data_IF_271801257819
#
_entry.id   IF_271801257819
#
_cell.length_a   1.000
_cell.length_b   1.000
_cell.length_c   1.000
_cell.angle_alpha   90.00
_cell.angle_beta   90.00
_cell.angle_gamma   90.00
#
_symmetry.space_group_name_H-M   'P 1'
#
loop_
_entity.id
_entity.type
_entity.pdbx_description
1 polymer ?
#
# COMPACT_ATOMS: atom_id res chain seq x y z
N UNK A 1 50.45 18.35 18.54
CA UNK A 1 49.76 18.98 17.67
C UNK A 1 49.30 18.07 16.76
N UNK A 2 49.85 17.90 15.69
CA UNK A 2 49.40 17.66 14.04
C UNK A 2 48.51 15.98 14.20
N UNK A 3 49.24 15.33 15.17
CA UNK A 3 48.14 13.97 15.73
C UNK A 3 47.07 13.92 15.62
N UNK A 4 46.83 15.03 16.28
CA UNK A 4 45.10 14.82 17.36
C UNK A 4 44.41 15.34 16.73
N UNK A 5 44.56 16.41 15.30
CA UNK A 5 43.76 17.03 14.18
C UNK A 5 43.29 15.79 13.69
N UNK A 6 44.27 14.94 13.00
CA UNK A 6 43.79 14.16 11.69
C UNK A 6 43.03 12.76 12.75
N UNK A 7 43.14 12.62 13.82
CA UNK A 7 41.77 11.65 14.61
C UNK A 7 40.17 12.38 14.50
N UNK A 8 40.49 14.01 14.56
CA UNK A 8 39.40 14.58 14.90
C UNK A 8 38.51 14.75 13.28
N UNK A 9 39.49 14.73 12.27
CA UNK A 9 39.02 14.81 10.84
C UNK A 9 38.17 13.32 10.01
N UNK A 10 38.49 12.57 10.80
CA UNK A 10 38.05 10.90 10.67
C UNK A 10 36.47 10.96 11.65
N UNK A 11 36.82 11.52 12.82
CA UNK A 11 35.23 11.38 13.07
C UNK A 11 34.23 12.14 12.70
N UNK A 12 34.38 13.07 12.09
CA UNK A 12 33.73 13.93 11.25
C UNK A 12 33.08 13.30 9.77
N UNK A 13 33.98 12.55 9.44
CA UNK A 13 33.41 11.77 8.31
C UNK A 13 32.61 10.82 8.80
N UNK A 14 32.42 10.17 9.72
CA UNK A 14 31.26 8.93 10.51
C UNK A 14 30.33 9.84 10.97
N UNK A 15 29.85 11.10 10.53
CA UNK A 15 28.69 11.48 10.78
C UNK A 15 27.59 12.15 9.66
N UNK A 16 28.45 11.92 8.50
CA UNK A 16 27.33 12.04 7.24
C UNK A 16 26.92 11.22 6.47
N UNK A 17 26.53 9.73 7.42
CA UNK A 17 26.12 8.79 6.67
C UNK A 17 25.10 9.05 7.56
N UNK A 18 24.41 9.69 7.35
CA UNK A 18 22.49 9.56 8.24
C UNK A 18 22.01 9.79 6.00
N UNK A 19 21.82 8.69 5.77
CA UNK A 19 21.03 9.24 4.58
C UNK A 19 19.57 8.57 4.54
N UNK A 20 19.20 9.90 4.29
CA UNK A 20 17.58 10.41 4.37
C UNK A 20 17.12 8.52 3.40
N UNK A 21 16.63 7.70 4.02
CA UNK A 21 15.86 6.73 3.97
C UNK A 21 15.14 7.10 2.81
N UNK A 22 14.82 8.12 1.76
CA UNK A 22 13.33 7.86 0.67
C UNK A 22 13.65 5.92 0.72
N UNK A 23 12.15 6.54 1.02
CA UNK A 23 11.63 4.52 1.37
C UNK A 23 11.52 4.47 -0.43
N UNK A 24 12.04 3.62 -0.92
CA UNK A 24 11.92 3.55 -2.29
C UNK A 24 10.75 2.68 -2.51
N UNK A 25 9.61 2.84 -3.17
CA UNK A 25 8.69 2.13 -3.07
C UNK A 25 8.95 0.15 -3.05
N UNK A 26 8.52 -0.29 -2.96
CA UNK A 26 8.83 -2.32 -2.56
C UNK A 26 8.47 -3.04 -4.26
N UNK A 27 7.20 -1.88 -4.83
CA UNK A 27 6.73 -2.65 -5.95
C UNK A 27 6.88 -1.68 -7.24
N UNK A 28 7.12 -2.50 -8.62
CA UNK A 28 7.62 -2.30 -9.70
C UNK A 28 6.59 -1.31 -10.45
N UNK A 29 7.47 -0.32 -11.39
CA UNK A 29 6.11 0.33 -11.91
C UNK A 29 4.67 -0.61 -12.89
N UNK A 30 4.86 -1.51 -13.23
CA UNK A 30 4.27 -2.33 -13.52
C UNK A 30 3.01 -3.27 -12.65
N UNK A 31 3.36 -3.13 -11.22
CA UNK A 31 2.75 -3.08 -10.36
C UNK A 31 2.05 -2.13 -10.03
N UNK A 32 2.14 -1.06 -10.68
CA UNK A 32 0.80 0.37 -9.99
C UNK A 32 0.13 -0.11 -11.03
N UNK A 33 -1.59 -0.42 -10.14
CA UNK A 33 -2.60 0.30 -11.33
C UNK A 33 -3.17 1.54 -11.14
N UNK A 34 -3.38 2.31 -12.42
CA UNK A 34 -4.33 3.14 -12.34
C UNK A 34 -5.90 2.81 -12.33
N UNK A 35 -6.49 4.18 -11.29
CA UNK A 35 -7.87 4.29 -10.89
C UNK A 35 -8.70 3.88 -12.43
N UNK A 36 -8.60 4.37 -13.19
CA UNK A 36 -9.11 4.07 -14.63
C UNK A 36 -9.29 2.67 -14.95
N UNK A 37 -8.18 2.18 -14.97
CA UNK A 37 -7.84 0.67 -15.20
C UNK A 37 -8.50 -0.11 -14.30
N UNK A 38 -8.28 0.24 -12.99
CA UNK A 38 -8.94 -0.53 -12.10
C UNK A 38 -10.66 -0.74 -12.07
N UNK A 39 -11.26 0.79 -12.03
CA UNK A 39 -12.52 1.13 -12.62
C UNK A 39 -12.90 0.17 -13.57
N UNK A 40 -12.32 0.14 -14.97
CA UNK A 40 -12.93 -0.82 -15.86
C UNK A 40 -12.80 -2.22 -15.48
N UNK A 41 -11.83 -2.96 -15.11
CA UNK A 41 -11.37 -3.95 -14.34
C UNK A 41 -12.48 -4.70 -13.48
N UNK A 42 -13.47 -3.80 -12.64
CA UNK A 42 -14.63 -3.97 -11.99
C UNK A 42 -15.81 -4.93 -12.09
N UNK A 43 -16.00 -4.37 -14.00
CA UNK A 43 -16.39 -4.62 -15.06
C UNK A 43 -16.32 -5.66 -15.56
N UNK A 44 -15.26 -6.39 -15.70
CA UNK A 44 -14.85 -7.28 -16.29
C UNK A 44 -15.32 -9.23 -15.71
N UNK A 45 -15.03 -10.10 -16.65
CA UNK A 45 -15.61 -11.26 -16.57
C UNK A 45 -14.97 -11.57 -15.30
N UNK A 46 -13.84 -11.48 -14.53
CA UNK A 46 -12.87 -11.83 -13.62
C UNK A 46 -12.01 -10.64 -13.12
N UNK A 47 -13.06 -10.01 -12.13
CA UNK A 47 -12.60 -8.82 -11.21
C UNK A 47 -11.24 -8.71 -10.65
N UNK A 48 -9.90 -8.51 -10.40
CA UNK A 48 -8.84 -8.78 -8.95
C UNK A 48 -10.06 -8.60 -7.78
N UNK A 49 -9.46 -9.33 -7.03
CA UNK A 49 -9.93 -9.05 -5.47
C UNK A 49 -8.97 -8.06 -4.98
N UNK A 50 -10.03 -7.06 -4.30
CA UNK A 50 -10.04 -5.40 -4.04
C UNK A 50 -9.48 -5.81 -2.48
N UNK A 51 -8.15 -4.90 -1.89
CA UNK A 51 -8.29 -4.97 -0.15
C UNK A 51 -8.20 -3.58 0.41
N UNK A 52 -8.72 -3.56 0.94
CA UNK A 52 -8.07 -1.93 1.50
C UNK A 52 -7.76 -2.29 3.01
N UNK A 53 -6.93 -1.33 3.12
CA UNK A 53 -5.49 -1.33 4.17
C UNK A 53 -5.60 -0.22 4.71
N UNK A 54 -6.96 0.73 4.71
CA UNK A 54 -7.42 1.83 5.65
C UNK A 54 -7.90 1.54 6.96
N UNK A 55 -8.23 2.06 7.82
CA UNK A 55 -8.93 2.07 9.48
C UNK A 55 -9.89 1.50 8.87
N UNK A 56 -10.44 0.68 9.74
CA UNK A 56 -12.19 0.36 9.67
C UNK A 56 -12.87 1.25 9.26
N UNK A 57 -13.05 2.51 10.27
CA UNK A 57 -13.61 3.53 9.95
C UNK A 57 -14.09 4.21 8.51
N UNK A 58 -12.81 4.06 7.86
CA UNK A 58 -12.64 4.75 6.61
C UNK A 58 -13.49 3.62 5.65
N UNK A 59 -12.90 2.38 5.61
CA UNK A 59 -13.77 1.33 5.27
C UNK A 59 -15.31 1.27 5.31
N UNK A 60 -15.50 1.78 6.54
CA UNK A 60 -17.32 1.27 6.43
C UNK A 60 -17.59 2.48 5.83
N UNK A 61 -17.10 4.01 5.67
CA UNK A 61 -18.12 4.94 5.36
C UNK A 61 -17.86 4.76 4.09
N UNK A 62 -16.68 4.93 2.90
CA UNK A 62 -17.08 4.41 1.67
C UNK A 62 -15.88 3.70 1.25
N UNK A 63 -16.46 2.55 -0.21
CA UNK A 63 -15.06 2.07 -0.20
C UNK A 63 -15.48 1.67 -2.01
N UNK A 64 -14.80 0.76 -2.69
CA UNK A 64 -14.52 0.35 -3.84
C UNK A 64 -15.28 -0.84 -3.54
N UNK A 65 -16.30 -1.12 -4.34
CA UNK A 65 -17.36 -1.99 -4.45
C UNK A 65 -16.20 -3.41 -4.40
N UNK A 66 -17.17 -4.62 -3.43
CA UNK A 66 -16.73 -5.64 -3.58
C UNK A 66 -15.12 -5.76 -2.72
N UNK A 67 -14.57 -4.74 -2.02
CA UNK A 67 -13.09 -4.83 -1.19
C UNK A 67 -13.58 -5.51 -0.10
N UNK A 68 -12.59 -6.07 0.26
CA UNK A 68 -12.39 -6.89 1.74
C UNK A 68 -11.71 -5.65 3.07
N UNK A 69 -12.01 -6.22 3.67
CA UNK A 69 -11.21 -4.92 4.61
C UNK A 69 -10.08 -5.93 5.47
N UNK A 70 -8.70 -5.31 5.14
CA UNK A 70 -7.96 -6.00 5.31
C UNK A 70 -6.83 -4.85 6.41
N UNK A 71 -7.85 -3.85 6.56
CA UNK A 71 -7.19 -2.84 8.19
C UNK A 71 -5.60 -2.38 7.75
N UNK A 72 -5.03 -1.35 8.85
CA UNK A 72 -4.22 -0.83 8.40
C UNK A 72 -3.05 -1.62 8.94
N UNK A 73 -2.34 -1.98 7.57
CA UNK A 73 -0.93 -2.74 7.58
C UNK A 73 0.41 -2.61 8.04
N UNK A 74 0.13 -0.90 9.08
CA UNK A 74 0.71 -0.59 10.36
C UNK A 74 0.64 -1.12 10.82
N UNK A 75 -0.32 -1.89 11.69
CA UNK A 75 -0.41 -2.45 12.92
C UNK A 75 -0.78 -4.13 12.80
N UNK A 76 -0.55 -4.17 14.13
CA UNK A 76 -0.39 -5.88 14.13
C UNK A 76 -1.97 -6.61 13.84
N UNK A 77 -2.58 -5.67 14.47
CA UNK A 77 -4.25 -6.58 14.48
C UNK A 77 -4.62 -5.66 12.76
N UNK A 78 -3.94 -5.08 12.13
CA UNK A 78 -4.56 -4.99 10.71
C UNK A 78 -4.22 -5.88 9.69
N UNK A 79 -2.54 -6.09 10.07
CA UNK A 79 -1.67 -7.42 9.69
C UNK A 79 -2.52 -9.05 10.05
N UNK A 80 -3.29 -8.95 10.92
CA UNK A 80 -3.63 -9.81 10.99
C UNK A 80 -5.19 -10.63 10.20
N UNK A 81 -5.89 -9.05 10.21
CA UNK A 81 -6.99 -9.20 9.19
C UNK A 81 -7.18 -9.74 8.04
N UNK A 82 -5.88 -8.72 7.45
CA UNK A 82 -5.06 -9.10 6.27
C UNK A 82 -5.00 -10.30 5.91
N UNK A 83 -4.42 -11.07 6.29
CA UNK A 83 -3.76 -12.79 6.84
C UNK A 83 -5.27 -13.36 6.78
N UNK A 84 -6.67 -12.83 7.51
CA UNK A 84 -7.82 -13.86 7.47
C UNK A 84 -8.04 -13.32 6.18
N UNK A 85 -8.17 -12.22 5.14
CA UNK A 85 -9.01 -11.88 3.90
C UNK A 85 -8.59 -12.37 3.54
N UNK A 86 -7.04 -13.23 2.90
CA UNK A 86 -6.58 -13.88 2.24
C UNK A 86 -6.70 -14.99 2.21
N UNK A 87 -6.63 -15.51 3.20
CA UNK A 87 -6.86 -17.31 3.49
C UNK A 87 -7.20 -18.08 2.39
N UNK A 88 -8.06 -17.81 2.50
CA UNK A 88 -8.91 -18.99 1.53
C UNK A 88 -8.51 -18.60 -0.23
N UNK A 89 -7.74 -17.72 -0.89
CA UNK A 89 -7.40 -17.32 -1.73
C UNK A 89 -6.43 -18.13 -2.43
N UNK A 90 -6.74 -18.35 -3.42
CA UNK A 90 -5.42 -19.01 -4.23
C UNK A 90 -4.22 -18.09 -4.80
N UNK A 91 -2.84 -18.38 -4.62
CA UNK A 91 -1.65 -18.11 -4.68
C UNK A 91 -1.18 -17.13 -6.24
N UNK A 92 -2.28 -17.51 -6.91
CA UNK A 92 -2.19 -16.68 -8.29
C UNK A 92 -3.39 -15.77 -8.67
N UNK A 93 -4.03 -15.40 -7.20
CA UNK A 93 -4.88 -14.25 -7.29
C UNK A 93 -4.35 -13.15 -7.77
N UNK A 94 -5.52 -12.31 -8.85
CA UNK A 94 -4.91 -11.17 -9.08
C UNK A 94 -5.32 -10.21 -7.77
N UNK A 95 -4.86 -9.71 -7.35
CA UNK A 95 -4.90 -8.38 -5.83
C UNK A 95 -4.55 -7.11 -6.39
N UNK A 96 -5.60 -6.34 -6.09
CA UNK A 96 -5.00 -4.58 -5.82
C UNK A 96 -4.95 -4.66 -4.43
N UNK A 97 -4.29 -3.90 -4.35
CA UNK A 97 -4.53 -3.21 -2.54
C UNK A 97 -4.87 -1.59 -2.94
N UNK A 98 -5.08 -1.29 -1.61
CA UNK A 98 -5.20 0.39 -2.02
C UNK A 98 -6.12 0.34 -0.02
N UNK A 99 -5.36 2.01 0.36
CA UNK A 99 -5.45 2.46 1.63
C UNK A 99 -6.59 3.98 1.44
N UNK A 100 -6.00 5.00 0.11
CA UNK A 100 -6.95 6.10 0.60
C UNK A 100 -7.15 7.01 1.20
N UNK A 101 -6.33 6.65 2.59
CA UNK A 101 -6.89 7.93 3.75
C UNK A 101 -5.40 9.08 3.90
N UNK A 102 -4.60 9.21 2.60
CA UNK A 102 -3.54 9.70 2.59
C UNK A 102 -2.57 9.56 1.08
N UNK A 103 -2.03 10.56 0.38
CA UNK A 103 -0.76 10.04 -0.58
C UNK A 103 -0.45 9.03 -0.41
N UNK A 104 -0.36 7.85 -1.57
CA UNK A 104 0.61 6.81 -1.36
C UNK A 104 1.85 6.49 -1.30
N UNK A 105 2.47 7.47 -1.73
CA UNK A 105 4.32 7.43 -1.11
C UNK A 105 3.93 8.21 0.16
N UNK A 106 2.94 8.88 1.37
CA UNK A 106 2.91 9.39 2.73
C UNK A 106 2.20 7.86 3.10
N UNK A 107 1.78 6.83 2.60
CA UNK A 107 0.68 5.66 3.74
C UNK A 107 1.89 4.75 4.09
N UNK A 108 1.45 4.71 5.45
CA UNK A 108 1.92 3.76 6.36
C UNK A 108 1.44 2.60 6.26
N UNK A 109 0.35 1.86 5.45
CA UNK A 109 -0.18 1.27 5.17
C UNK A 109 0.16 0.17 4.49
N UNK A 110 -0.03 0.21 3.34
CA UNK A 110 0.68 -0.17 2.38
C UNK A 110 1.60 -1.11 2.04
N UNK A 111 2.54 -0.73 2.14
CA UNK A 111 4.22 -1.05 2.21
C UNK A 111 4.12 -2.52 3.24
N UNK A 112 3.73 -2.52 4.02
CA UNK A 112 4.09 -3.24 4.75
C UNK A 112 2.84 -4.52 4.61
N UNK A 113 1.65 -4.31 4.25
CA UNK A 113 0.87 -5.02 3.83
C UNK A 113 1.42 -5.75 2.30
N UNK A 114 1.77 -4.97 0.94
CA UNK A 114 2.12 -5.54 0.14
C UNK A 114 3.10 -6.46 1.08
N UNK A 115 4.07 -6.21 1.41
CA UNK A 115 5.42 -7.55 1.81
C UNK A 115 4.91 -8.49 2.38
N UNK A 116 3.85 -8.42 2.99
CA UNK A 116 2.84 -9.57 3.99
C UNK A 116 2.37 -10.59 3.09
N UNK A 117 1.82 -9.87 1.75
CA UNK A 117 1.03 -10.49 0.75
C UNK A 117 2.50 -11.55 -0.03
N UNK A 118 3.34 -10.69 -0.14
CA UNK A 118 5.03 -11.44 -0.48
C UNK A 118 5.35 -12.81 -0.04
N UNK A 119 5.23 -12.57 1.37
CA UNK A 119 5.72 -13.55 2.44
C UNK A 119 4.97 -14.47 2.50
N UNK A 120 3.57 -14.41 2.03
CA UNK A 120 2.46 -15.54 2.17
C UNK A 120 2.33 -16.03 0.47
N UNK A 121 3.17 -15.92 -0.14
CA UNK A 121 3.81 -16.37 -1.97
C UNK A 121 2.53 -16.28 -2.50
N UNK A 122 1.73 -14.90 -2.51
CA UNK A 122 0.68 -14.44 -3.45
C UNK A 122 1.81 -13.67 -4.73
N UNK A 123 1.38 -13.87 -6.14
CA UNK A 123 2.12 -13.92 -7.03
C UNK A 123 1.90 -12.55 -7.48
N UNK A 124 0.42 -12.37 -7.87
CA UNK A 124 0.05 -11.12 -8.97
C UNK A 124 -0.23 -9.94 -7.98
N UNK A 125 0.19 -9.24 -7.16
CA UNK A 125 -0.06 -8.20 -5.87
C UNK A 125 0.11 -6.91 -6.93
N UNK A 126 -0.94 -6.24 -7.20
CA UNK A 126 -0.73 -4.93 -7.30
C UNK A 126 -1.20 -3.67 -6.71
N UNK A 127 -0.19 -2.28 -6.41
CA UNK A 127 -1.14 -1.52 -5.97
C UNK A 127 -1.69 -0.29 -6.28
N UNK A 128 -2.91 0.08 -6.05
CA UNK A 128 -3.77 1.24 -7.06
C UNK A 128 -2.87 2.81 -6.89
N UNK A 129 -2.37 3.77 -7.79
CA UNK A 129 -1.96 4.08 -7.60
C UNK A 129 -3.23 5.68 -6.97
N UNK A 130 -2.83 5.83 -6.14
CA UNK A 130 -3.03 7.05 -5.33
C UNK A 130 -2.78 8.06 -5.20
N UNK A 131 -2.24 9.18 -5.76
CA UNK A 131 -1.32 10.27 -5.42
C UNK A 131 -1.72 11.15 -4.28
N UNK A 132 -3.16 11.56 -4.40
CA UNK A 132 -3.74 12.49 -3.13
C UNK A 132 -4.62 11.66 -2.38
N UNK A 133 -5.56 11.13 -2.47
CA UNK A 133 -6.50 10.78 -1.81
C UNK A 133 -7.91 10.27 -2.46
N UNK A 134 -8.23 8.92 -1.59
CA UNK A 134 -9.64 8.51 -2.64
C UNK A 134 -10.74 9.54 -2.54
N UNK A 135 -10.45 10.41 -2.27
CA UNK A 135 -12.19 11.48 -2.14
C UNK A 135 -11.59 12.18 -3.99
N UNK A 136 -10.07 12.16 -3.91
CA UNK A 136 -9.86 13.10 -5.41
C UNK A 136 -9.61 12.09 -6.59
N UNK A 137 -9.05 11.21 -6.20
CA UNK A 137 -8.14 10.05 -6.70
C UNK A 137 -9.26 9.41 -7.84
N UNK A 138 -10.32 8.87 -6.73
CA UNK A 138 -11.22 7.62 -6.89
C UNK A 138 -12.73 8.12 -7.21
N UNK A 139 -13.52 8.89 -5.77
CA UNK A 139 -14.67 8.93 -5.95
C UNK A 139 -15.27 10.14 -6.46
N UNK A 140 -14.11 11.44 -6.70
CA UNK A 140 -14.22 13.07 -7.22
C UNK A 140 -14.39 12.46 -8.69
N UNK A 141 -13.68 11.38 -9.01
CA UNK A 141 -13.66 11.05 -10.71
C UNK A 141 -15.01 10.19 -11.11
N UNK A 142 -15.89 9.82 -9.92
CA UNK A 142 -17.35 9.20 -10.51
C UNK A 142 -16.70 7.79 -10.54
N UNK A 143 -16.01 7.31 -10.11
CA UNK A 143 -15.63 5.51 -10.27
C UNK A 143 -16.60 5.24 -9.21
N UNK A 144 -16.74 3.60 -9.85
CA UNK A 144 -17.96 2.64 -8.74
C UNK A 144 -17.61 2.73 -7.33
N UNK A 145 -18.47 3.01 -6.01
CA UNK A 145 -18.24 2.74 -4.92
C UNK A 145 -19.43 2.96 -4.21
N UNK A 146 -19.48 1.68 -2.92
CA UNK A 146 -20.36 1.32 -2.26
C UNK A 146 -20.17 2.28 -0.79
N UNK A 147 -21.38 2.16 -0.14
CA UNK A 147 -21.30 2.73 1.15
C UNK A 147 -21.03 1.56 2.16
N UNK A 148 -20.10 1.47 3.11
CA UNK A 148 -19.83 0.56 4.35
C UNK A 148 -21.19 0.64 4.71
N UNK A 149 -21.54 -1.18 5.34
CA UNK A 149 -22.19 -1.04 6.30
C UNK A 149 -21.73 -1.56 7.40
#
# INVERSE_FOLDING_TARGET
MLKDMRRWFWLLLLAVICLAQDSVDPWAKNELMEPAALAAALHSAKPPVILCTAFSALYRSKRIPHALEAGPGSKPEGIALLKKAVADLPKDADIVLYCGCCPMVKCPNIRPAYHVLHELGFEHVRVLNIPSNMHEDWFGKGYPAEAGT
#
